data_IF_515847264430
#
_entry.id   IF_515847264430
#
_cell.length_a   1.000
_cell.length_b   1.000
_cell.length_c   1.000
_cell.angle_alpha   90.00
_cell.angle_beta   90.00
_cell.angle_gamma   90.00
#
_symmetry.space_group_name_H-M   'P 1'
#
loop_
_entity.id
_entity.type
_entity.pdbx_description
1 polymer ?
#
# COMPACT_ATOMS: atom_id res chain seq x y z
N UNK A 1 13.04 -6.12 19.51
CA UNK A 1 14.83 -6.12 18.85
C UNK A 1 15.10 -5.10 19.21
N UNK A 2 16.92 -4.97 19.51
CA UNK A 2 17.76 -3.92 19.59
C UNK A 2 18.15 -3.25 18.12
N UNK A 3 18.33 -2.26 18.22
CA UNK A 3 18.16 -1.38 17.06
C UNK A 3 19.36 -0.17 16.65
N UNK A 4 20.12 0.23 15.71
CA UNK A 4 21.42 0.61 15.86
C UNK A 4 21.14 2.33 15.44
N UNK A 5 22.39 3.33 15.30
CA UNK A 5 22.13 4.72 15.24
C UNK A 5 21.93 5.05 13.90
N UNK A 6 21.20 6.73 14.06
CA UNK A 6 20.69 7.45 13.14
C UNK A 6 21.81 7.28 11.99
N UNK A 7 21.61 7.09 10.40
CA UNK A 7 22.61 7.07 9.69
C UNK A 7 22.64 8.17 8.38
N UNK A 8 21.39 8.82 8.47
CA UNK A 8 20.91 10.18 7.84
C UNK A 8 19.76 10.26 7.52
N UNK A 9 19.42 11.01 6.46
CA UNK A 9 18.16 11.53 6.09
C UNK A 9 17.61 10.65 4.53
N UNK A 10 16.56 10.98 3.65
CA UNK A 10 16.00 10.27 2.96
C UNK A 10 15.05 11.57 2.30
N UNK A 11 15.54 11.78 0.78
CA UNK A 11 14.45 12.92 -0.05
C UNK A 11 13.69 11.57 -0.28
N UNK A 12 12.02 11.91 0.25
CA UNK A 12 11.34 11.47 -0.91
C UNK A 12 10.57 11.91 -2.01
N UNK A 13 10.10 13.11 -1.86
CA UNK A 13 9.56 13.92 -3.17
C UNK A 13 9.73 15.76 -2.74
N UNK A 14 10.28 16.52 -3.56
CA UNK A 14 10.22 18.10 -3.42
C UNK A 14 10.51 18.58 -2.13
N UNK A 15 11.48 17.87 -1.82
CA UNK A 15 12.10 18.78 -0.43
C UNK A 15 11.96 18.25 0.83
N UNK A 16 11.15 17.18 0.68
CA UNK A 16 10.64 15.96 2.19
C UNK A 16 11.43 15.48 2.51
N UNK A 17 12.45 14.97 3.63
CA UNK A 17 12.68 14.33 3.83
C UNK A 17 12.17 13.10 5.07
N UNK A 18 12.88 12.21 5.17
CA UNK A 18 12.19 11.01 6.58
C UNK A 18 13.84 10.70 6.56
N UNK A 19 14.28 10.58 7.99
CA UNK A 19 15.09 10.02 8.66
C UNK A 19 14.96 8.07 8.13
N UNK A 20 16.14 7.79 7.92
CA UNK A 20 16.30 6.44 7.38
C UNK A 20 17.30 5.74 8.86
N UNK A 21 16.50 4.28 8.80
CA UNK A 21 17.09 3.29 9.73
C UNK A 21 18.17 2.32 9.10
N UNK A 22 19.00 1.88 9.38
CA UNK A 22 19.90 0.68 9.20
C UNK A 22 19.41 -0.57 9.67
N UNK A 23 17.99 -0.69 10.63
CA UNK A 23 18.08 -1.19 10.82
C UNK A 23 17.21 -2.38 9.98
N UNK A 24 17.16 -3.86 10.07
CA UNK A 24 16.54 -4.61 8.92
C UNK A 24 15.34 -5.31 9.81
N UNK A 25 14.46 -5.59 9.42
CA UNK A 25 13.43 -6.67 9.52
C UNK A 25 13.68 -7.52 8.47
N UNK A 26 14.13 -9.07 9.06
CA UNK A 26 13.76 -10.22 7.61
C UNK A 26 12.79 -10.69 8.00
N UNK A 27 12.41 -11.18 6.78
CA UNK A 27 11.21 -12.27 6.43
C UNK A 27 11.53 -13.47 6.69
N UNK A 28 11.09 -14.54 7.14
CA UNK A 28 11.62 -16.01 7.03
C UNK A 28 10.40 -16.33 5.63
N UNK A 29 10.99 -17.96 4.99
CA UNK A 29 10.40 -18.21 4.38
C UNK A 29 8.84 -18.25 4.53
N UNK A 30 8.42 -18.59 5.74
CA UNK A 30 6.94 -18.59 6.04
C UNK A 30 6.87 -17.32 6.04
N UNK A 31 7.00 -16.46 5.90
CA UNK A 31 6.63 -15.06 5.81
C UNK A 31 6.17 -14.71 4.51
N UNK A 32 6.95 -14.60 3.66
CA UNK A 32 7.20 -14.87 2.20
C UNK A 32 5.84 -15.55 1.55
N UNK A 33 6.15 -16.81 1.81
CA UNK A 33 5.10 -17.38 1.32
C UNK A 33 3.40 -17.01 1.50
N UNK A 34 3.37 -16.35 3.15
CA UNK A 34 1.78 -16.11 3.21
C UNK A 34 1.55 -14.71 2.49
N UNK A 35 2.82 -13.87 2.51
CA UNK A 35 2.83 -12.39 1.68
C UNK A 35 2.52 -13.16 -0.01
N UNK A 36 3.05 -14.08 -0.67
CA UNK A 36 2.18 -14.16 -1.67
C UNK A 36 1.29 -14.99 -1.71
N UNK A 37 1.09 -15.57 -1.46
CA UNK A 37 -0.51 -16.42 -1.00
C UNK A 37 -1.00 -15.13 -1.25
N UNK A 38 -1.42 -14.00 -0.22
CA UNK A 38 -2.41 -13.31 0.31
C UNK A 38 -2.39 -12.25 -0.99
N UNK A 39 -1.28 -11.92 -1.46
CA UNK A 39 -1.10 -10.80 -2.52
C UNK A 39 -1.74 -11.93 -4.06
N UNK A 40 -1.50 -13.15 -4.29
CA UNK A 40 -2.00 -13.71 -5.48
C UNK A 40 -3.89 -13.78 -5.46
N UNK A 41 -4.10 -14.14 -3.85
CA UNK A 41 -5.37 -14.02 -3.32
C UNK A 41 -6.24 -12.67 -3.80
N UNK A 42 -5.24 -11.83 -3.40
CA UNK A 42 -6.11 -10.35 -3.41
C UNK A 42 -5.95 -9.82 -4.68
N UNK A 43 -5.13 -10.14 -5.63
CA UNK A 43 -5.08 -9.90 -7.46
C UNK A 43 -6.10 -10.97 -7.76
N UNK A 44 -6.39 -11.82 -7.64
CA UNK A 44 -6.91 -12.57 -8.13
C UNK A 44 -8.72 -12.33 -7.78
N UNK A 45 -8.89 -11.48 -6.47
CA UNK A 45 -10.44 -11.06 -6.39
C UNK A 45 -10.34 -9.18 -6.18
N UNK A 46 -9.20 -8.95 -6.92
CA UNK A 46 -9.29 -6.96 -7.28
C UNK A 46 -10.21 -7.06 -8.32
N UNK A 47 -10.39 -5.75 -8.21
CA UNK A 47 -11.75 -4.66 -8.71
C UNK A 47 -13.15 -4.72 -7.80
N UNK A 48 -13.85 -3.60 -9.06
CA UNK A 48 -15.43 -3.61 -8.46
C UNK A 48 -16.15 -4.80 -8.66
N UNK A 49 -17.50 -4.30 -7.67
CA UNK A 49 -18.61 -5.62 -8.31
C UNK A 49 -18.99 -5.90 -8.93
N UNK A 50 -18.56 -5.14 -10.18
CA UNK A 50 -19.17 -5.14 -11.80
C UNK A 50 -18.15 -5.82 -12.20
N UNK A 51 -17.34 -6.28 -11.88
CA UNK A 51 -15.94 -6.98 -12.78
C UNK A 51 -14.99 -6.38 -12.75
N UNK A 52 -13.66 -6.41 -13.56
CA UNK A 52 -12.30 -5.76 -13.54
C UNK A 52 -12.31 -4.52 -14.37
N UNK A 53 -11.62 -3.62 -14.14
CA UNK A 53 -11.43 -2.46 -14.88
C UNK A 53 -10.68 -3.00 -16.24
N UNK A 54 -10.89 -2.69 -17.19
CA UNK A 54 -10.41 -2.99 -18.70
C UNK A 54 -8.79 -2.70 -19.15
N UNK A 55 -7.85 -2.23 -18.45
CA UNK A 55 -6.57 -1.56 -18.62
C UNK A 55 -5.77 -2.91 -19.58
N UNK A 56 -4.49 -2.62 -19.80
CA UNK A 56 -3.79 -3.19 -20.34
C UNK A 56 -3.54 -4.43 -19.81
N UNK A 57 -2.68 -4.38 -18.82
CA UNK A 57 -2.19 -6.07 -18.12
C UNK A 57 -3.61 -6.55 -17.67
N UNK A 58 -4.86 -6.40 -17.60
CA UNK A 58 -6.33 -6.99 -17.00
C UNK A 58 -6.43 -7.39 -18.02
N UNK A 59 -6.53 -7.02 -19.42
CA UNK A 59 -6.77 -7.63 -20.79
C UNK A 59 -6.37 -8.59 -21.38
N UNK A 60 -4.63 -8.45 -21.16
CA UNK A 60 -3.07 -8.86 -21.52
C UNK A 60 -2.98 -10.37 -20.88
N UNK A 61 -3.23 -10.08 -19.36
CA UNK A 61 -2.41 -11.30 -18.45
C UNK A 61 -3.51 -11.48 -17.40
N UNK A 62 -4.35 -10.89 -17.20
CA UNK A 62 -5.21 -11.38 -16.15
C UNK A 62 -5.43 -10.49 -14.85
N UNK A 63 -4.37 -9.38 -14.74
CA UNK A 63 -3.73 -9.64 -13.65
C UNK A 63 -4.11 -7.49 -13.60
N UNK A 64 -4.66 -7.31 -11.56
CA UNK A 64 -4.84 -5.55 -12.08
C UNK A 64 -3.78 -4.58 -11.72
N UNK A 65 -2.16 -5.30 -11.80
CA UNK A 65 -0.96 -4.48 -11.99
C UNK A 65 -0.22 -5.52 -11.91
N UNK A 66 1.58 -5.13 -12.72
CA UNK A 66 2.21 -6.08 -12.44
C UNK A 66 3.68 -6.16 -11.10
N UNK A 67 2.84 -4.42 -10.41
CA UNK A 67 3.99 -4.60 -9.31
C UNK A 67 2.79 -4.44 -8.16
N UNK A 68 2.98 -4.43 -7.14
CA UNK A 68 1.55 -4.26 -6.02
C UNK A 68 2.98 -4.55 -5.03
N UNK A 69 1.92 -4.04 -3.63
CA UNK A 69 2.86 -4.01 -2.47
C UNK A 69 1.58 -3.88 -0.77
N UNK A 70 1.91 -5.54 -0.81
CA UNK A 70 1.20 -5.60 1.14
C UNK A 70 1.48 -4.70 1.72
N UNK A 71 1.00 -4.23 2.70
CA UNK A 71 0.83 -3.49 3.31
C UNK A 71 0.72 -4.51 4.63
N UNK A 72 0.72 -4.54 6.11
CA UNK A 72 1.14 -5.83 6.43
C UNK A 72 1.55 -5.50 8.15
N UNK A 73 1.42 -6.18 9.02
CA UNK A 73 1.89 -6.60 10.27
C UNK A 73 2.21 -8.18 10.81
N UNK A 74 3.15 -8.04 11.74
CA UNK A 74 3.39 -9.34 12.43
C UNK A 74 2.63 -9.75 13.64
N UNK A 75 1.58 -10.69 13.48
CA UNK A 75 1.69 -11.30 14.96
C UNK A 75 1.50 -12.92 15.19
N UNK A 76 2.34 -13.16 16.65
CA UNK A 76 2.78 -14.90 17.12
C UNK A 76 3.31 -15.11 15.90
N UNK A 77 3.68 -13.95 15.29
CA UNK A 77 5.26 -14.66 13.98
C UNK A 77 4.76 -14.65 12.79
N UNK A 78 3.03 -14.53 12.37
CA UNK A 78 2.63 -15.03 11.28
C UNK A 78 2.24 -13.29 10.62
N UNK A 79 2.03 -13.14 9.01
CA UNK A 79 1.32 -12.07 8.38
C UNK A 79 0.25 -11.81 8.45
N UNK A 80 0.03 -10.51 8.77
CA UNK A 80 -1.36 -9.97 9.06
C UNK A 80 -1.13 -9.05 8.06
N UNK A 81 -2.28 -8.84 7.09
CA UNK A 81 -2.38 -8.27 5.79
C UNK A 81 -3.19 -7.41 6.45
N UNK A 82 -3.14 -6.02 6.23
CA UNK A 82 -4.14 -5.04 6.17
C UNK A 82 -4.86 -4.53 4.64
N UNK A 83 -4.16 -4.52 3.57
CA UNK A 83 -4.20 -4.34 2.01
C UNK A 83 -3.40 -4.86 0.99
N UNK A 84 -3.77 -4.96 0.15
CA UNK A 84 -2.81 -4.94 -1.36
C UNK A 84 -2.82 -3.48 -1.76
N UNK A 85 -1.81 -2.60 -2.10
CA UNK A 85 -1.95 -1.35 -3.17
C UNK A 85 -1.56 -2.06 -4.49
N UNK A 86 -2.63 -1.05 -5.49
CA UNK A 86 -2.38 -2.14 -6.74
C UNK A 86 -1.36 -0.86 -7.20
N UNK A 87 -2.09 0.63 -6.64
CA UNK A 87 -0.48 1.16 -7.70
C UNK A 87 0.31 1.36 -6.34
N UNK A 88 1.60 1.40 -5.67
CA UNK A 88 2.10 1.98 -5.09
C UNK A 88 3.24 2.66 -5.18
N UNK A 89 3.46 3.86 -4.31
CA UNK A 89 4.67 4.65 -4.08
C UNK A 89 5.80 3.95 -3.17
N UNK A 90 7.24 4.61 -3.15
CA UNK A 90 7.94 4.50 -2.05
C UNK A 90 9.20 3.21 -2.69
N UNK A 91 8.63 3.04 -4.07
CA UNK A 91 9.97 2.04 -4.72
C UNK A 91 11.40 2.16 -4.79
N UNK A 92 11.77 4.00 -5.05
CA UNK A 92 12.67 4.93 -5.06
C UNK A 92 13.10 4.71 -3.44
N UNK A 93 12.68 5.26 -2.55
CA UNK A 93 13.30 5.05 -1.29
C UNK A 93 13.49 3.97 -0.89
N UNK A 94 12.50 2.79 -1.24
CA UNK A 94 12.82 1.47 -0.91
C UNK A 94 14.13 1.14 -1.54
N UNK A 95 14.56 1.38 -3.03
CA UNK A 95 15.74 1.15 -3.28
C UNK A 95 17.09 1.21 -2.71
N UNK A 96 17.04 2.58 -2.37
CA UNK A 96 17.59 3.08 -1.52
C UNK A 96 18.42 3.22 -0.52
N UNK A 97 17.28 2.18 0.52
CA UNK A 97 17.18 1.86 1.53
C UNK A 97 17.91 0.12 1.61
N UNK A 98 17.49 -0.32 0.45
CA UNK A 98 18.54 -1.75 0.24
C UNK A 98 19.54 -1.83 -0.23
N UNK A 99 19.71 -0.67 -1.01
CA UNK A 99 21.59 -0.51 -1.90
C UNK A 99 22.15 -0.39 -0.57
N UNK A 100 22.01 0.97 0.41
CA UNK A 100 22.39 1.33 1.40
C UNK A 100 22.83 -0.11 2.94
N UNK A 101 22.19 -1.12 2.71
CA UNK A 101 22.58 -2.09 3.99
C UNK A 101 23.54 -3.25 2.75
N UNK A 102 22.71 -3.86 1.83
CA UNK A 102 23.20 -4.60 0.98
C UNK A 102 23.70 -4.67 -0.44
N UNK A 103 23.51 -3.13 -1.01
CA UNK A 103 24.55 -3.12 -2.25
C UNK A 103 23.86 -3.46 -3.58
N UNK A 104 22.51 -4.10 -3.21
CA UNK A 104 21.68 -4.14 -3.77
C UNK A 104 19.97 -4.21 -3.91
N UNK A 105 19.26 -3.18 -4.68
CA UNK A 105 18.12 -2.59 -4.30
C UNK A 105 17.32 -3.32 -5.34
N UNK A 106 15.94 -2.93 -5.17
CA UNK A 106 14.87 -3.42 -5.88
C UNK A 106 14.46 -2.88 -7.15
N UNK A 107 15.04 -2.15 -7.47
CA UNK A 107 14.80 -1.52 -9.21
C UNK A 107 14.66 -2.01 -10.22
N UNK A 108 16.10 -2.74 -10.32
CA UNK A 108 16.51 -3.43 -11.40
C UNK A 108 15.34 -4.75 -11.63
N UNK A 109 14.79 -5.34 -10.49
CA UNK A 109 13.96 -6.58 -10.37
C UNK A 109 12.32 -5.61 -10.80
N UNK A 110 12.09 -4.81 -10.45
CA UNK A 110 11.13 -3.69 -10.84
C UNK A 110 11.17 -3.38 -12.37
N UNK A 111 11.98 -3.48 -13.28
CA UNK A 111 12.42 -2.30 -14.14
C UNK A 111 12.19 -4.07 -15.35
N UNK A 112 13.14 -5.12 -14.76
CA UNK A 112 13.38 -6.32 -15.59
C UNK A 112 11.80 -6.98 -15.38
N UNK A 113 11.14 -6.62 -14.74
CA UNK A 113 9.75 -7.32 -14.69
C UNK A 113 8.99 -6.87 -15.97
N UNK A 114 8.43 -5.75 -15.73
CA UNK A 114 8.38 -4.77 -17.25
C UNK A 114 8.43 -5.45 -18.18
N UNK A 115 10.05 -5.62 -18.33
CA UNK A 115 10.49 -5.82 -19.30
C UNK A 115 9.82 -7.25 -20.41
N UNK A 116 10.06 -8.27 -19.04
CA UNK A 116 9.76 -9.47 -19.48
C UNK A 116 8.31 -9.60 -19.46
N UNK A 117 7.10 -9.09 -18.80
CA UNK A 117 6.42 -9.42 -18.78
C UNK A 117 5.61 -8.54 -20.36
N UNK A 118 5.57 -6.94 -20.75
CA UNK A 118 5.51 -6.26 -21.45
C UNK A 118 6.39 -5.74 -22.54
N UNK A 119 7.64 -6.26 -22.59
CA UNK A 119 8.70 -5.49 -23.63
C UNK A 119 9.15 -4.29 -23.40
N UNK A 120 8.84 -3.50 -22.39
CA UNK A 120 9.07 -2.21 -22.68
C UNK A 120 8.81 -1.98 -20.76
N UNK A 121 9.82 -0.58 -20.61
CA UNK A 121 9.41 0.32 -19.43
C UNK A 121 8.26 1.44 -19.70
N UNK A 122 7.33 1.38 -18.62
CA UNK A 122 6.19 2.21 -18.80
C UNK A 122 6.95 3.77 -18.72
N UNK A 123 5.77 4.77 -19.51
CA UNK A 123 6.18 5.41 -18.98
C UNK A 123 5.44 6.18 -17.88
N UNK A 124 5.55 6.82 -16.32
CA UNK A 124 4.75 7.01 -15.49
C UNK A 124 4.36 8.04 -15.23
N UNK A 125 2.98 8.95 -15.07
CA UNK A 125 2.43 9.93 -15.46
C UNK A 125 2.03 10.29 -14.16
N UNK A 126 2.19 11.43 -13.08
CA UNK A 126 1.94 11.55 -12.10
C UNK A 126 0.91 13.20 -12.02
N UNK A 127 -0.44 12.31 -12.05
CA UNK A 127 -1.45 13.57 -12.23
C UNK A 127 -1.37 14.64 -10.94
N UNK A 128 -0.89 16.03 -11.46
CA UNK A 128 -0.99 17.41 -10.79
C UNK A 128 -1.58 17.69 -9.27
N UNK A 129 -2.88 16.93 -9.70
CA UNK A 129 -4.20 17.23 -8.51
C UNK A 129 -3.73 16.31 -7.73
N UNK A 130 -2.10 16.06 -7.34
CA UNK A 130 -1.75 15.18 -6.76
C UNK A 130 -1.30 16.24 -5.70
N UNK A 131 -0.77 17.62 -6.37
CA UNK A 131 0.19 18.83 -5.87
C UNK A 131 1.40 18.06 -5.28
N UNK A 132 1.95 17.05 -5.86
CA UNK A 132 3.77 16.75 -5.45
C UNK A 132 3.51 15.33 -6.69
N UNK A 133 5.21 15.65 -6.96
CA UNK A 133 5.82 14.19 -7.74
C UNK A 133 5.66 12.81 -6.65
N UNK A 134 6.15 11.53 -6.77
CA UNK A 134 6.47 10.22 -6.31
C UNK A 134 7.91 10.73 -6.57
N UNK A 135 8.27 8.96 -5.61
CA UNK A 135 9.50 8.61 -5.73
C UNK A 135 9.59 7.96 -7.02
N UNK A 136 8.94 7.18 -7.87
CA UNK A 136 9.36 6.62 -9.02
C UNK A 136 9.73 7.37 -10.20
N UNK A 137 10.66 8.24 -10.28
CA UNK A 137 11.51 9.34 -10.95
C UNK A 137 13.01 8.80 -10.57
N UNK A 138 12.93 7.56 -9.52
CA UNK A 138 14.31 7.41 -8.96
C UNK A 138 14.40 5.88 -9.52
N UNK A 139 13.29 5.32 -9.82
CA UNK A 139 13.07 3.92 -10.42
C UNK A 139 13.11 3.92 -12.09
N UNK A 140 12.39 4.41 -12.61
CA UNK A 140 11.70 4.88 -14.67
C UNK A 140 12.49 6.11 -14.59
N UNK A 141 13.35 6.89 -13.81
CA UNK A 141 14.25 8.07 -14.08
C UNK A 141 13.60 8.89 -15.55
N UNK A 142 13.99 10.05 -14.89
CA UNK A 142 13.05 11.19 -15.59
C UNK A 142 13.20 11.20 -16.86
N UNK A 143 13.18 10.46 -17.38
CA UNK A 143 13.20 10.30 -19.08
C UNK A 143 11.54 9.66 -19.49
N UNK A 144 11.34 8.81 -18.11
CA UNK A 144 10.37 8.28 -18.02
C UNK A 144 8.83 8.17 -16.85
N UNK A 145 9.02 9.36 -16.86
CA UNK A 145 8.52 10.31 -15.41
C UNK A 145 8.39 11.58 -15.85
N UNK A 146 6.73 11.54 -16.06
CA UNK A 146 6.45 12.71 -16.21
C UNK A 146 5.17 12.93 -14.70
N UNK A 147 5.96 14.26 -14.31
CA UNK A 147 4.78 15.11 -13.06
C UNK A 147 3.76 16.09 -13.60
N UNK A 148 2.79 15.62 -13.92
CA UNK A 148 1.99 16.28 -14.64
C UNK A 148 1.47 17.87 -14.42
N UNK A 149 1.96 18.64 -14.14
CA UNK A 149 1.80 19.87 -12.97
C UNK A 149 0.01 20.23 -13.45
N UNK A 150 -0.01 20.57 -14.45
CA UNK A 150 -1.45 21.31 -15.18
C UNK A 150 -2.18 20.29 -15.34
N UNK A 151 -2.08 19.09 -14.70
CA UNK A 151 -3.01 17.98 -15.11
C UNK A 151 -4.07 18.23 -16.24
N UNK A 152 -3.26 18.35 -17.46
CA UNK A 152 -3.64 17.99 -18.71
C UNK A 152 -3.64 16.75 -19.36
N UNK A 153 -4.93 16.56 -20.54
CA UNK A 153 -4.44 15.37 -20.99
C UNK A 153 -3.09 14.97 -21.61
N UNK A 154 -2.88 13.56 -21.66
CA UNK A 154 -1.42 13.54 -22.36
C UNK A 154 -1.57 12.34 -23.17
N UNK A 155 -1.11 12.27 -24.44
CA UNK A 155 -1.18 11.90 -25.54
C UNK A 155 0.19 11.00 -25.74
N UNK A 156 -0.11 9.72 -25.96
CA UNK A 156 1.34 8.67 -25.94
C UNK A 156 0.81 6.77 -26.45
N UNK A 157 1.79 6.59 -26.77
CA UNK A 157 1.35 4.77 -27.77
C UNK A 157 2.03 3.95 -26.63
N UNK A 158 2.90 4.74 -25.73
CA UNK A 158 3.47 3.90 -24.80
C UNK A 158 2.85 3.29 -23.74
N UNK A 159 2.96 2.18 -22.78
CA UNK A 159 2.28 1.39 -21.95
C UNK A 159 2.61 2.52 -20.75
N UNK A 160 1.25 2.65 -19.61
CA UNK A 160 1.51 3.97 -18.97
C UNK A 160 1.06 3.38 -17.38
N UNK A 161 1.77 3.95 -16.63
CA UNK A 161 1.52 3.95 -14.98
C UNK A 161 1.03 5.12 -14.68
N UNK A 162 -0.50 5.57 -14.75
CA UNK A 162 -0.72 6.86 -13.97
C UNK A 162 -1.07 6.70 -12.51
N UNK A 163 -0.85 7.93 -12.01
CA UNK A 163 -0.51 8.04 -10.33
C UNK A 163 -1.73 9.14 -10.55
N UNK A 164 -3.01 8.62 -10.37
CA UNK A 164 -3.90 9.68 -9.91
C UNK A 164 -4.38 9.64 -8.15
N UNK A 165 -5.29 10.94 -8.11
CA UNK A 165 -5.55 10.43 -6.89
C UNK A 165 -6.91 9.26 -6.26
N UNK A 166 -7.27 8.44 -5.71
CA UNK A 166 -8.68 7.08 -5.41
C UNK A 166 -9.24 7.56 -5.06
N UNK A 167 -10.41 7.33 -5.99
CA UNK A 167 -11.57 8.20 -5.80
C UNK A 167 -11.59 9.44 -6.24
N UNK A 168 -10.75 10.19 -7.03
CA UNK A 168 -11.50 11.38 -7.25
C UNK A 168 -11.32 11.38 -8.49
N UNK A 169 -12.50 11.93 -9.30
CA UNK A 169 -12.59 11.74 -10.21
C UNK A 169 -12.00 12.56 -11.56
N UNK A 170 -11.79 14.26 -10.41
CA UNK A 170 -11.05 15.45 -11.04
C UNK A 170 -9.42 14.93 -11.34
N UNK A 171 -9.09 13.71 -10.61
CA UNK A 171 -7.32 13.72 -10.74
C UNK A 171 -7.14 12.76 -11.72
N UNK A 172 -7.95 11.81 -12.05
CA UNK A 172 -8.08 10.60 -12.86
C UNK A 172 -8.35 11.14 -14.51
N UNK A 173 -9.69 11.92 -14.54
CA UNK A 173 -10.40 12.23 -15.60
C UNK A 173 -9.45 12.59 -17.07
N UNK A 174 -8.39 13.09 -16.73
CA UNK A 174 -7.65 13.64 -17.89
C UNK A 174 -7.08 12.58 -18.73
N UNK A 175 -6.82 11.27 -17.86
CA UNK A 175 -6.13 10.34 -18.50
C UNK A 175 -6.89 8.84 -18.56
N UNK A 176 -8.02 8.91 -18.80
CA UNK A 176 -9.00 8.20 -19.13
C UNK A 176 -8.63 7.44 -20.80
N UNK A 177 -8.30 8.42 -21.70
CA UNK A 177 -8.13 7.93 -23.58
C UNK A 177 -6.82 6.96 -23.11
N UNK A 178 -5.90 7.07 -22.25
CA UNK A 178 -4.98 5.70 -21.93
C UNK A 178 -5.29 5.30 -20.88
N UNK A 179 -6.44 4.65 -20.44
CA UNK A 179 -6.93 3.24 -20.25
C UNK A 179 -6.67 2.19 -20.58
N UNK A 180 -6.66 1.55 -21.84
CA UNK A 180 -6.56 0.44 -22.68
C UNK A 180 -4.79 0.06 -22.77
N UNK A 181 -4.47 1.20 -22.30
CA UNK A 181 -2.71 1.03 -22.25
C UNK A 181 -2.08 1.03 -20.59
N UNK A 182 -2.93 1.34 -19.23
CA UNK A 182 -2.49 1.41 -18.63
C UNK A 182 -2.28 -0.13 -18.11
N UNK A 183 -0.72 0.37 -16.86
CA UNK A 183 -0.19 -1.24 -16.10
C UNK A 183 -0.73 -1.69 -15.01
N UNK A 184 -2.12 -0.38 -14.57
CA UNK A 184 -2.31 -0.34 -13.46
C UNK A 184 -3.25 0.10 -13.36
N UNK A 185 -4.65 0.13 -12.33
CA UNK A 185 -6.08 0.76 -12.26
C UNK A 185 -6.21 2.00 -12.30
N UNK A 186 -7.15 2.89 -13.04
CA UNK A 186 -7.14 4.05 -13.03
C UNK A 186 -8.52 4.60 -12.72
N UNK A 187 -9.61 3.69 -12.68
CA UNK A 187 -10.70 4.00 -11.91
C UNK A 187 -11.28 3.22 -10.90
N UNK A 188 -10.91 2.22 -10.98
CA UNK A 188 -10.54 1.03 -9.67
C UNK A 188 -9.44 1.09 -8.77
N UNK A 189 -8.26 2.10 -8.89
CA UNK A 189 -7.24 2.17 -7.72
C UNK A 189 -7.57 2.85 -6.52
N UNK A 190 -7.22 2.00 -5.46
CA UNK A 190 -7.63 2.01 -4.70
C UNK A 190 -8.37 1.42 -3.61
N UNK A 191 -9.31 0.55 -4.35
CA UNK A 191 -10.94 -0.29 -3.95
C UNK A 191 -10.58 -1.28 -3.69
N UNK A 192 -10.89 -1.92 -2.24
CA UNK A 192 -10.80 -2.39 -1.15
C UNK A 192 -11.39 -3.74 -1.12
N UNK A 193 -12.84 -3.64 -2.08
CA UNK A 193 -13.84 -4.90 -2.23
C UNK A 193 -13.19 -6.24 -2.19
N UNK A 194 -12.05 -6.26 -2.70
CA UNK A 194 -11.46 -7.91 -2.66
C UNK A 194 -10.82 -8.22 -1.24
N UNK A 195 -10.92 -7.07 0.20
CA UNK A 195 -11.01 -7.25 1.15
C UNK A 195 -12.10 -8.10 1.93
N UNK A 196 -13.29 -7.74 1.42
CA UNK A 196 -14.40 -8.84 1.68
C UNK A 196 -15.21 -9.46 1.06
N UNK A 197 -14.54 -9.64 -0.29
CA UNK A 197 -14.99 -11.29 -1.65
C UNK A 197 -13.53 -11.97 -0.14
N UNK A 198 -12.56 -11.66 0.37
CA UNK A 198 -11.11 -12.63 0.88
C UNK A 198 -11.85 -12.78 1.91
N UNK A 199 -13.15 -12.17 2.90
CA UNK A 199 -13.30 -12.45 3.95
C UNK A 199 -12.31 -11.43 4.95
N UNK A 200 -11.76 -10.63 4.88
CA UNK A 200 -10.84 -10.29 6.22
C UNK A 200 -11.13 -8.80 6.22
N UNK A 201 -12.53 -8.43 5.87
CA UNK A 201 -13.11 -7.34 6.11
C UNK A 201 -14.77 -7.52 6.14
N UNK A 202 -15.40 -6.62 6.61
CA UNK A 202 -16.86 -7.15 6.76
C UNK A 202 -17.71 -5.41 5.77
N UNK A 203 -18.60 -5.40 5.62
CA UNK A 203 -19.22 -4.28 4.57
C UNK A 203 -20.35 -3.59 6.21
N UNK A 204 -20.01 -2.51 6.22
CA UNK A 204 -20.73 -1.92 7.48
C UNK A 204 -21.37 -0.34 6.94
N UNK A 205 -22.87 -0.58 7.33
CA UNK A 205 -23.97 0.36 6.66
C UNK A 205 -24.31 1.69 7.84
N UNK A 206 -24.47 0.38 9.23
CA UNK A 206 -24.99 1.25 10.28
C UNK A 206 -24.06 0.90 11.45
N UNK A 207 -24.50 1.47 12.92
CA UNK A 207 -23.70 1.25 14.01
C UNK A 207 -23.88 0.02 14.46
N UNK A 208 -24.92 -1.07 14.29
CA UNK A 208 -25.28 -2.20 14.24
C UNK A 208 -24.28 -2.96 13.65
N UNK A 209 -23.71 -2.80 12.75
CA UNK A 209 -22.74 -3.67 12.00
C UNK A 209 -21.28 -3.62 12.22
N UNK A 210 -20.94 -2.35 13.13
CA UNK A 210 -19.72 -2.24 14.00
C UNK A 210 -19.48 -3.45 15.14
N UNK A 211 -18.15 -3.91 15.21
CA UNK A 211 -18.17 -5.00 16.06
C UNK A 211 -17.85 -4.82 17.23
N UNK A 212 -18.29 -6.01 17.74
CA UNK A 212 -18.56 -5.74 19.55
C UNK A 212 -18.03 -6.82 20.11
N UNK A 213 -17.58 -6.75 21.90
CA UNK A 213 -17.00 -8.29 22.04
C UNK A 213 -18.04 -9.19 22.54
N UNK A 214 -17.80 -10.04 23.58
CA UNK A 214 -19.11 -11.32 23.88
C UNK A 214 -19.70 -10.55 25.28
N UNK A 215 -19.97 -9.40 25.61
CA UNK A 215 -20.34 -8.78 26.49
C UNK A 215 -21.33 -7.65 25.72
N UNK A 216 -21.31 -7.22 24.39
CA UNK A 216 -21.89 -5.93 23.80
C UNK A 216 -21.35 -4.91 23.92
N UNK A 217 -19.83 -4.63 24.21
CA UNK A 217 -19.41 -3.55 23.89
C UNK A 217 -18.37 -3.16 22.94
N UNK A 218 -18.69 -2.12 22.54
CA UNK A 218 -17.72 -2.20 21.41
C UNK A 218 -16.22 -2.47 21.18
N UNK A 219 -16.17 -3.56 20.62
CA UNK A 219 -14.76 -3.84 20.28
C UNK A 219 -13.80 -2.85 19.74
N UNK A 220 -12.49 -3.16 19.85
CA UNK A 220 -11.41 -2.53 19.12
C UNK A 220 -11.29 -2.91 17.68
N UNK A 221 -11.62 -1.98 16.87
CA UNK A 221 -11.76 -2.15 15.44
C UNK A 221 -10.97 -1.20 14.58
N UNK A 222 -10.89 -1.57 13.35
CA UNK A 222 -10.74 -0.35 12.13
C UNK A 222 -11.89 -0.08 11.26
N UNK A 223 -12.38 1.33 10.90
CA UNK A 223 -13.05 1.01 10.11
C UNK A 223 -12.23 1.91 8.84
N UNK A 224 -12.56 1.46 7.57
CA UNK A 224 -11.86 2.19 6.48
C UNK A 224 -12.76 2.39 4.99
N UNK A 225 -12.50 3.78 4.06
CA UNK A 225 -13.24 3.58 3.52
C UNK A 225 -13.24 2.46 2.53
N UNK A 226 -14.11 2.03 1.36
CA UNK A 226 -13.95 1.35 0.62
C UNK A 226 -13.07 1.54 -0.97
N UNK A 227 -13.32 2.57 -1.08
CA UNK A 227 -12.41 3.47 -1.94
C UNK A 227 -11.09 4.75 -1.15
N UNK A 228 -10.08 4.28 -1.55
CA UNK A 228 -9.30 5.92 -1.28
C UNK A 228 -7.65 4.54 -0.94
N UNK A 229 -6.58 5.21 -0.47
CA UNK A 229 -5.14 5.17 -0.67
C UNK A 229 -4.74 5.59 0.68
N UNK A 230 -2.88 5.52 0.95
CA UNK A 230 -2.21 5.91 2.18
C UNK A 230 -3.06 6.66 3.36
N UNK A 231 -3.66 5.58 4.12
CA UNK A 231 -4.68 5.81 5.24
C UNK A 231 -5.31 6.76 5.14
N UNK A 232 -5.86 7.16 4.00
CA UNK A 232 -6.94 8.38 3.78
C UNK A 232 -8.56 7.47 3.98
N UNK A 233 -9.17 7.85 4.90
CA UNK A 233 -10.50 7.44 5.41
C UNK A 233 -10.04 6.28 6.68
N UNK A 234 -9.08 6.01 7.38
CA UNK A 234 -9.16 5.02 8.62
C UNK A 234 -9.32 5.75 9.60
N UNK A 235 -10.38 4.92 10.14
CA UNK A 235 -10.80 5.30 11.78
C UNK A 235 -10.63 4.01 12.63
N UNK A 236 -9.41 4.45 13.59
CA UNK A 236 -9.65 3.45 14.85
C UNK A 236 -10.14 3.72 15.81
N UNK A 237 -10.63 2.73 16.37
CA UNK A 237 -11.25 2.74 17.91
C UNK A 237 -10.33 1.53 18.54
N UNK A 238 -10.08 2.48 19.96
CA UNK A 238 -9.37 1.14 20.93
C UNK A 238 -10.59 0.81 21.89
N UNK A 239 -10.29 -0.30 22.31
CA UNK A 239 -11.49 -0.31 23.94
C UNK A 239 -10.63 0.23 24.83
N UNK A 240 -11.59 0.23 26.23
CA UNK A 240 -10.63 1.01 27.46
C UNK A 240 -9.54 0.06 27.50
N UNK A 241 -9.44 -1.16 27.30
CA UNK A 241 -8.40 -2.08 27.90
C UNK A 241 -7.14 -2.20 26.88
N UNK A 242 -7.63 -1.55 25.64
CA UNK A 242 -6.18 -1.49 24.84
C UNK A 242 -5.85 -0.19 24.29
N UNK A 243 -6.44 0.70 25.01
CA UNK A 243 -6.33 1.92 25.19
C UNK A 243 -4.89 2.26 26.41
N UNK A 244 -5.09 1.61 27.34
CA UNK A 244 -3.98 0.94 28.41
C UNK A 244 -2.64 0.66 27.53
N UNK A 245 -2.63 -0.78 26.73
CA UNK A 245 -1.70 -1.19 25.87
C UNK A 245 -1.07 -0.63 24.90
N UNK A 246 -2.09 0.75 24.07
CA UNK A 246 -1.34 0.95 22.87
C UNK A 246 -1.59 2.60 23.05
N UNK A 247 -0.72 3.20 22.25
CA UNK A 247 -1.13 4.85 22.43
C UNK A 247 -2.35 4.99 21.87
N UNK A 248 -2.78 5.95 22.19
CA UNK A 248 -4.16 6.88 21.66
C UNK A 248 -4.00 7.92 20.93
N UNK A 249 -2.93 8.20 20.45
CA UNK A 249 -2.66 9.14 18.90
C UNK A 249 -3.25 8.32 17.87
N UNK A 250 -3.81 8.99 17.36
CA UNK A 250 -4.68 8.37 15.92
C UNK A 250 -5.90 7.53 15.79
N UNK A 251 -6.34 7.38 17.01
CA UNK A 251 -7.64 6.84 17.52
C UNK A 251 -8.61 7.82 17.92
N UNK A 252 -10.10 7.23 17.74
CA UNK A 252 -11.29 8.09 17.85
C UNK A 252 -12.36 7.79 18.80
N UNK A 253 -12.85 8.27 19.31
CA UNK A 253 -13.83 8.00 20.00
C UNK A 253 -15.24 7.06 18.92
N UNK A 254 -16.05 6.36 19.95
CA UNK A 254 -17.32 5.53 19.56
C UNK A 254 -18.03 6.59 18.06
N UNK A 255 -18.55 7.32 18.87
CA UNK A 255 -19.06 8.66 18.06
C UNK A 255 -18.52 8.97 17.20
N UNK A 256 -17.24 9.23 16.99
CA UNK A 256 -16.12 10.06 15.53
C UNK A 256 -16.23 8.41 15.11
N UNK A 257 -16.12 7.44 15.33
CA UNK A 257 -16.22 6.01 14.57
C UNK A 257 -17.63 6.09 13.38
N UNK A 258 -18.52 5.86 14.59
CA UNK A 258 -20.28 5.90 13.60
C UNK A 258 -20.28 7.09 12.95
N UNK A 259 -19.62 8.41 12.67
CA UNK A 259 -19.41 9.54 12.25
C UNK A 259 -19.01 8.97 10.88
N UNK A 260 -17.79 8.45 10.91
CA UNK A 260 -16.88 8.26 9.81
C UNK A 260 -17.17 7.46 8.91
N UNK A 261 -18.04 6.50 9.48
CA UNK A 261 -18.17 5.44 9.01
C UNK A 261 -19.83 5.43 7.95
N UNK A 262 -20.39 6.68 8.82
CA UNK A 262 -21.89 7.49 7.79
C UNK A 262 -21.15 7.72 6.85
N UNK A 263 -19.92 9.04 6.85
CA UNK A 263 -19.12 9.67 5.57
C UNK A 263 -18.90 8.57 4.68
N UNK A 264 -18.36 7.76 4.95
CA UNK A 264 -17.64 6.90 3.71
C UNK A 264 -18.43 5.99 3.18
N UNK A 265 -19.76 5.72 4.13
CA UNK A 265 -20.85 5.11 3.36
C UNK A 265 -21.32 5.98 2.40
N UNK A 266 -21.61 7.24 2.76
CA UNK A 266 -22.19 8.15 1.22
C UNK A 266 -21.04 9.23 1.18
N UNK A 267 -20.14 9.34 1.20
CA UNK A 267 -19.08 9.90 0.05
C UNK A 267 -18.13 9.15 -0.47
N UNK A 268 -17.71 8.17 -0.04
CA UNK A 268 -16.37 7.37 -0.16
C UNK A 268 -17.13 6.12 -0.91
N UNK A 269 -17.98 5.10 -1.53
CA UNK A 269 -18.50 4.32 -2.10
C UNK A 269 -18.52 2.93 -0.73
N UNK A 270 -18.49 3.76 0.34
CA UNK A 270 -18.76 2.05 1.26
C UNK A 270 -17.85 2.40 2.48
N UNK A 271 -18.26 1.51 3.78
CA UNK A 271 -17.29 1.44 4.20
C UNK A 271 -16.98 0.03 5.09
N UNK A 272 -16.24 -0.49 5.54
CA UNK A 272 -15.27 -1.69 5.48
C UNK A 272 -14.59 -1.65 6.83
N UNK A 273 -14.99 -2.40 7.89
CA UNK A 273 -15.03 -2.84 9.25
C UNK A 273 -14.07 -4.31 9.52
N UNK A 274 -12.84 -4.14 10.24
CA UNK A 274 -12.14 -5.07 10.55
C UNK A 274 -11.61 -5.09 12.33
N UNK A 275 -11.53 -6.52 12.59
CA UNK A 275 -10.96 -6.26 14.22
C UNK A 275 -9.21 -5.20 14.00
N UNK A 276 -9.15 -4.97 15.29
CA UNK A 276 -7.99 -4.24 15.41
C UNK A 276 -6.73 -5.22 14.90
N UNK A 277 -5.80 -4.84 14.11
CA UNK A 277 -4.64 -5.42 14.15
C UNK A 277 -3.49 -4.73 14.65
N UNK A 278 -2.90 -4.35 15.66
CA UNK A 278 -1.58 -3.67 16.23
C UNK A 278 -0.84 -3.46 15.03
N UNK A 279 0.12 -2.45 14.76
CA UNK A 279 1.37 -2.49 13.94
C UNK A 279 2.61 -3.16 14.86
N UNK A 280 3.49 -3.30 14.05
CA UNK A 280 4.78 -4.03 14.10
C UNK A 280 5.18 -3.29 15.37
N UNK A 281 5.58 -3.41 16.73
CA UNK A 281 6.41 -2.55 17.78
C UNK A 281 7.77 -2.96 17.41
N UNK A 282 8.55 -1.73 16.92
CA UNK A 282 9.86 -1.67 17.12
C UNK A 282 10.38 -0.32 17.92
N UNK A 283 11.83 -0.89 17.94
CA UNK A 283 12.10 0.40 19.29
C UNK A 283 13.47 0.61 17.99
N UNK A 284 13.81 1.70 18.12
CA UNK A 284 14.53 3.13 17.34
C UNK A 284 14.83 4.07 17.98
N UNK A 285 16.03 4.90 17.70
CA UNK A 285 16.88 5.60 18.47
C UNK A 285 15.48 7.12 18.50
N UNK A 286 14.52 7.20 17.11
CA UNK A 286 13.55 8.19 17.75
C UNK A 286 12.16 8.13 18.73
N UNK A 287 12.54 6.85 19.03
CA UNK A 287 10.97 6.56 19.55
C UNK A 287 9.85 5.97 19.01
N UNK A 288 10.15 5.86 17.42
CA UNK A 288 9.01 5.84 16.62
C UNK A 288 8.46 4.13 16.55
N UNK A 289 7.75 3.84 17.74
CA UNK A 289 7.63 2.40 17.88
C UNK A 289 6.70 2.04 17.35
N UNK A 290 5.13 2.41 16.56
CA UNK A 290 4.05 1.76 15.80
C UNK A 290 5.23 1.14 14.16
N UNK A 291 5.46 0.13 13.24
CA UNK A 291 5.93 -0.19 12.39
C UNK A 291 4.60 -0.87 11.60
N UNK A 292 4.38 -0.26 10.56
CA UNK A 292 3.76 -1.49 9.11
C UNK A 292 5.00 -1.92 8.30
N UNK A 293 4.78 -3.38 7.72
CA UNK A 293 5.47 -3.38 7.06
C UNK A 293 5.04 -3.31 5.37
N UNK A 294 5.95 -2.54 4.54
CA UNK A 294 5.51 -2.13 3.08
C UNK A 294 6.01 -3.46 2.00
N UNK A 295 5.83 -4.51 1.92
CA UNK A 295 6.29 -5.18 1.26
C UNK A 295 5.70 -5.73 -0.47
N UNK A 296 7.32 -5.15 -1.45
CA UNK A 296 6.66 -5.37 -2.62
C UNK A 296 6.68 -6.61 -3.01
N UNK A 297 6.02 -7.33 -4.56
CA UNK A 297 5.42 -8.18 -4.82
C UNK A 297 5.50 -7.97 -6.42
N UNK A 298 6.16 -8.97 -7.39
CA UNK A 298 5.86 -8.56 -8.43
C UNK A 298 5.05 -9.71 -8.75
N UNK A 299 4.01 -9.40 -9.57
CA UNK A 299 2.81 -10.05 -10.40
C UNK A 299 2.87 -10.54 -11.86
N UNK A 300 3.40 -12.26 -11.57
CA UNK A 300 2.88 -12.75 -13.24
C UNK A 300 1.76 -14.06 -13.34
N UNK A 301 1.83 -14.22 -14.69
CA UNK A 301 0.56 -15.12 -15.07
C UNK A 301 1.40 -16.29 -15.68
N UNK A 302 1.61 -17.56 -14.79
CA UNK A 302 1.87 -18.53 -15.50
C UNK A 302 0.75 -19.63 -15.38
N UNK A 303 0.83 -20.34 -16.56
CA UNK A 303 0.15 -21.65 -16.75
C UNK A 303 -1.61 -21.45 -16.90
N UNK A 304 -2.23 -19.86 -16.71
CA UNK A 304 -3.49 -19.57 -16.05
C UNK A 304 -3.32 -19.17 -14.91
N UNK A 305 -2.19 -19.09 -13.48
CA UNK A 305 -2.32 -18.70 -12.38
C UNK A 305 -1.64 -17.95 -12.29
N UNK A 306 -2.11 -16.64 -11.17
CA UNK A 306 -1.30 -15.57 -10.47
C UNK A 306 -0.52 -15.99 -9.71
N UNK A 307 0.74 -15.44 -10.23
CA UNK A 307 1.99 -15.68 -9.01
C UNK A 307 2.32 -14.49 -8.35
N UNK A 308 3.02 -14.37 -7.09
CA UNK A 308 3.49 -13.36 -6.73
C UNK A 308 5.23 -13.80 -6.16
N UNK A 309 6.01 -12.74 -6.81
CA UNK A 309 7.34 -12.92 -6.33
C UNK A 309 7.69 -12.07 -5.58
N UNK A 310 8.02 -11.96 -4.65
CA UNK A 310 8.32 -10.96 -3.07
C UNK A 310 9.78 -10.37 -3.17
N UNK A 311 10.09 -9.23 -3.52
CA UNK A 311 11.44 -8.72 -3.44
C UNK A 311 11.69 -7.90 -2.70
N UNK A 312 11.26 -7.97 -1.53
CA UNK A 312 11.35 -7.32 -0.27
C UNK A 312 10.66 -5.61 0.00
N UNK A 313 11.04 -4.77 0.61
CA UNK A 313 10.61 -3.87 1.32
C UNK A 313 10.71 -2.94 2.46
N UNK A 314 9.94 -1.82 2.38
CA UNK A 314 10.27 -1.13 3.99
C UNK A 314 9.45 -1.69 4.76
N UNK A 315 10.19 -1.10 6.33
CA UNK A 315 8.87 -0.57 6.94
C UNK A 315 8.73 1.07 7.09
N UNK A 316 7.72 0.88 7.70
CA UNK A 316 7.57 2.92 8.23
C UNK A 316 7.15 2.42 9.63
N UNK A 317 7.81 3.14 10.49
CA UNK A 317 7.29 3.71 12.00
C UNK A 317 7.23 5.06 12.05
N UNK A 318 6.49 4.94 13.35
CA UNK A 318 5.29 6.31 13.80
C UNK A 318 4.85 6.15 15.20
N UNK A 319 4.91 7.44 16.16
CA UNK A 319 4.29 7.21 17.24
C UNK A 319 3.00 7.01 17.06
N UNK A 320 2.36 6.97 16.08
CA UNK A 320 0.70 7.14 15.80
C UNK A 320 0.66 5.48 15.73
N UNK A 321 -0.57 5.25 15.97
CA UNK A 321 -1.51 4.32 15.03
C UNK A 321 -1.80 4.23 13.46
N UNK A 322 -1.67 5.18 13.17
CA UNK A 322 -1.99 5.15 11.89
C UNK A 322 -0.45 5.49 11.33
N UNK A 323 -0.27 4.45 10.42
CA UNK A 323 1.45 4.36 9.86
C UNK A 323 1.45 5.09 8.67
N UNK A 324 2.28 5.96 7.94
CA UNK A 324 1.78 5.62 6.51
C UNK A 324 3.51 7.00 6.35
N UNK A 325 3.84 6.70 5.21
CA UNK A 325 5.15 7.85 5.14
C UNK A 325 4.89 9.13 4.85
N UNK A 326 5.55 9.98 6.10
CA UNK A 326 5.42 11.40 6.38
C UNK A 326 7.06 11.49 7.14
N UNK A 327 6.70 13.30 6.94
CA UNK A 327 8.14 13.68 7.66
C UNK A 327 8.39 13.29 8.68
N UNK A 328 7.35 12.86 10.03
CA UNK A 328 7.92 12.19 11.09
C UNK A 328 7.82 10.67 11.08
N UNK A 329 8.13 10.44 9.98
CA UNK A 329 8.33 8.57 9.94
C UNK A 329 9.85 8.48 9.78
N UNK A 330 10.49 7.29 10.63
CA UNK A 330 11.66 6.56 10.03
C UNK A 330 10.98 5.33 9.33
N UNK A 331 12.14 5.05 8.22
CA UNK A 331 11.97 4.22 7.34
C UNK A 331 13.43 3.35 7.61
N UNK A 332 13.05 1.67 7.25
CA UNK A 332 14.47 0.77 7.58
C UNK A 332 14.01 -0.18 6.41
N UNK A 333 14.71 -1.41 6.42
CA UNK A 333 14.52 -2.45 5.21
C UNK A 333 13.49 -3.52 5.83
N UNK A 334 13.03 -3.91 5.61
CA UNK A 334 12.36 -5.50 5.14
C UNK A 334 12.79 -6.47 3.42
N UNK A 335 13.76 -7.48 4.41
CA UNK A 335 14.59 -8.39 3.41
C UNK A 335 14.12 -9.52 3.23
N UNK A 336 14.33 -9.98 2.19
CA UNK A 336 13.74 -11.04 2.02
C UNK A 336 15.14 -12.59 2.33
N UNK A 337 15.28 -13.46 2.84
CA UNK A 337 16.17 -14.50 3.12
C UNK A 337 15.90 -14.85 1.59
N UNK A 338 17.58 -14.34 1.39
CA UNK A 338 17.99 -14.99 0.21
C UNK A 338 18.38 -16.45 0.17
N UNK A 339 17.20 -16.85 0.36
CA UNK A 339 17.55 -18.62 0.24
C UNK A 339 16.80 -19.12 -0.72
N UNK A 340 18.13 -19.44 -2.44
CA UNK A 340 17.20 -20.13 -3.64
C UNK A 340 16.84 -19.23 -4.16
N UNK A 341 17.55 -18.23 -4.29
CA UNK A 341 17.67 -17.80 -6.32
C UNK A 341 18.11 -18.86 -7.18
#
# INVERSE_FOLDING_TARGET
>A
MRFGEQTGSLTIYDGLSTPFSDDTILLTKENREQIAQFTEQAAAAFGPDEGPEPTYVQNELGLPSLVVRTDCTIIDGKIVPYEMEDSPSGQGITDKIHRGIGGVGIRDAILNHYLDQVGQTPLVIVSGARGHGTDDDQVFGRSDYLFNTNNQPVETDRLVIVKAIPGDEGSRRPYMNLQSRALMPLVSEGDKTYLRRLGLMKSTRAASDLLVDDQGNRASQVVKAQIGSMAMGVSIYLSNADKKRFTSASTVSASRLERDMHSYVDQMGGALVQPFYPPVAIENPEGRKNAILRVFSLLSRENGEIKADVIGGCYVARPELIVHGASNAVSGAVIVESGDI
#
